data_IF_364082220596
#
_entry.id   IF_364082220596
#
_cell.length_a   1.000
_cell.length_b   1.000
_cell.length_c   1.000
_cell.angle_alpha   90.00
_cell.angle_beta   90.00
_cell.angle_gamma   90.00
#
_symmetry.space_group_name_H-M   'P 1'
#
loop_
_entity.id
_entity.type
_entity.pdbx_description
1 polymer ?
#
# COMPACT_ATOMS: atom_id res chain seq x y z
N UNK A 1 -18.02 15.59 9.73
CA UNK A 1 -17.32 16.39 10.05
C UNK A 1 -16.66 16.76 9.40
N UNK A 2 -15.95 18.18 8.85
CA UNK A 2 -15.27 18.55 7.56
C UNK A 2 -14.48 16.96 6.90
N UNK A 3 -15.00 17.01 5.60
CA UNK A 3 -14.08 15.90 4.57
C UNK A 3 -13.56 16.79 3.95
N UNK A 4 -12.42 17.76 4.36
CA UNK A 4 -11.05 18.40 3.17
C UNK A 4 -10.18 17.65 2.68
N UNK A 5 -10.38 18.06 1.42
CA UNK A 5 -9.70 17.51 -0.16
C UNK A 5 -8.06 17.97 0.61
N UNK A 6 -7.29 16.79 0.91
CA UNK A 6 -5.58 16.84 1.47
C UNK A 6 -5.61 16.71 -0.07
N UNK A 7 -4.93 17.81 -0.43
CA UNK A 7 -4.24 17.92 -1.54
C UNK A 7 -2.64 18.93 -0.60
N UNK A 8 -1.54 19.25 -1.53
CA UNK A 8 -0.60 20.06 -1.33
C UNK A 8 -1.21 21.67 -1.70
N UNK A 9 -2.31 22.20 -2.36
CA UNK A 9 -2.81 22.77 -2.94
C UNK A 9 -3.19 23.97 -1.81
N UNK A 10 -3.39 23.97 -0.35
CA UNK A 10 -4.08 25.01 0.11
C UNK A 10 -3.42 26.10 0.17
N UNK A 11 -2.47 26.85 -1.48
CA UNK A 11 -2.22 28.27 -1.28
C UNK A 11 -2.50 28.86 -2.00
N UNK A 12 -3.12 29.89 -2.01
CA UNK A 12 -3.35 30.87 -2.76
C UNK A 12 -3.59 32.59 -1.44
N UNK A 13 -3.33 31.78 -0.34
CA UNK A 13 -3.95 33.38 0.23
C UNK A 13 -3.22 33.19 1.50
N UNK A 14 -1.81 32.66 2.25
CA UNK A 14 -1.43 33.16 3.20
C UNK A 14 -0.45 34.22 2.96
N UNK A 15 -0.84 35.58 4.06
CA UNK A 15 0.32 36.70 3.97
C UNK A 15 1.27 36.44 3.93
N UNK A 16 2.52 36.94 3.18
CA UNK A 16 3.88 36.63 3.18
C UNK A 16 5.13 37.95 4.15
N UNK A 17 5.55 36.99 4.55
CA UNK A 17 7.21 37.78 5.29
C UNK A 17 7.67 38.95 3.92
N UNK A 18 8.19 39.90 4.03
CA UNK A 18 8.46 40.80 3.08
C UNK A 18 9.74 40.52 2.65
N UNK A 19 10.33 39.24 1.91
CA UNK A 19 11.20 38.65 1.34
C UNK A 19 10.70 37.96 -0.36
N UNK A 20 11.62 38.63 -0.90
CA UNK A 20 10.98 38.82 -2.53
C UNK A 20 11.78 37.40 -2.91
N UNK A 21 11.55 36.35 -2.03
CA UNK A 21 11.83 34.91 -2.89
C UNK A 21 10.69 34.32 -4.02
N UNK A 22 10.80 33.93 -5.14
CA UNK A 22 10.37 33.75 -6.16
C UNK A 22 9.55 32.28 -5.47
N UNK A 23 8.20 31.92 -5.27
CA UNK A 23 8.05 30.76 -5.24
C UNK A 23 7.85 29.33 -6.39
N UNK A 24 8.25 28.70 -6.28
CA UNK A 24 8.45 27.85 -7.14
C UNK A 24 7.39 27.37 -8.26
N UNK A 25 7.00 27.10 -9.18
CA UNK A 25 6.12 26.82 -10.42
C UNK A 25 6.46 25.65 -11.05
N UNK A 26 5.62 24.47 -11.16
CA UNK A 26 5.91 23.25 -11.83
C UNK A 26 5.64 24.13 -13.71
N UNK A 27 6.65 22.99 -14.23
CA UNK A 27 6.57 23.14 -15.57
C UNK A 27 5.33 22.49 -16.20
N UNK A 28 4.77 23.44 -17.33
CA UNK A 28 3.75 22.36 -18.25
C UNK A 28 3.81 20.58 -18.17
N UNK A 29 2.89 20.13 -18.41
CA UNK A 29 2.58 18.29 -18.51
C UNK A 29 3.93 17.55 -18.78
N UNK A 30 4.41 16.85 -17.74
CA UNK A 30 5.32 15.75 -18.50
C UNK A 30 4.63 15.27 -19.97
N UNK A 31 5.88 14.90 -20.84
CA UNK A 31 5.97 13.79 -21.88
C UNK A 31 5.11 12.37 -21.42
N UNK A 32 4.53 11.78 -21.79
CA UNK A 32 3.95 10.50 -21.74
C UNK A 32 5.14 9.78 -21.61
N UNK A 33 5.14 8.99 -20.43
CA UNK A 33 6.18 8.19 -19.83
C UNK A 33 7.43 8.62 -18.82
N UNK A 34 7.05 9.99 -18.17
CA UNK A 34 8.14 10.78 -17.85
C UNK A 34 7.85 10.99 -16.30
N UNK A 35 8.60 11.06 -15.45
CA UNK A 35 8.39 11.81 -14.03
C UNK A 35 9.43 12.78 -13.97
N UNK A 36 9.30 13.51 -12.62
CA UNK A 36 10.30 14.54 -12.05
C UNK A 36 10.75 13.81 -11.11
N UNK A 37 11.94 13.93 -11.11
CA UNK A 37 13.34 13.57 -9.89
C UNK A 37 13.86 14.97 -9.08
N UNK A 38 13.75 14.60 -7.60
CA UNK A 38 14.51 15.28 -6.97
C UNK A 38 15.88 15.21 -6.71
N UNK A 39 17.02 16.68 -7.27
CA UNK A 39 18.40 15.94 -7.20
C UNK A 39 18.11 16.82 -5.71
N UNK A 40 18.74 16.11 -4.45
CA UNK A 40 18.89 16.53 -3.04
C UNK A 40 20.37 16.87 -3.19
N UNK A 41 20.52 18.06 -2.17
CA UNK A 41 22.14 18.60 -2.49
C UNK A 41 22.81 18.24 -1.12
N UNK A 42 23.85 17.80 -0.69
CA UNK A 42 24.70 16.98 0.03
C UNK A 42 25.18 18.94 0.72
N UNK A 43 24.75 18.79 2.24
CA UNK A 43 25.48 20.13 2.77
C UNK A 43 26.37 19.64 4.31
N UNK A 44 27.48 20.15 4.46
CA UNK A 44 27.82 19.13 5.94
C UNK A 44 27.49 19.56 6.97
N UNK A 45 26.79 20.60 6.93
CA UNK A 45 26.10 21.46 8.24
C UNK A 45 24.35 20.63 8.33
N UNK A 46 23.97 20.00 8.94
CA UNK A 46 22.99 18.99 9.65
C UNK A 46 21.30 20.33 9.58
N UNK A 47 22.15 21.63 10.02
CA UNK A 47 20.70 22.27 10.12
C UNK A 47 21.19 23.35 8.91
N UNK A 48 21.50 23.08 8.19
CA UNK A 48 21.74 24.04 6.79
C UNK A 48 20.15 23.88 5.58
N UNK A 49 19.69 25.15 5.37
CA UNK A 49 18.77 25.35 4.51
C UNK A 49 18.49 24.02 3.25
N UNK A 50 17.57 22.73 3.19
CA UNK A 50 17.14 22.38 2.28
C UNK A 50 17.48 22.47 0.81
N UNK A 51 18.29 22.27 0.20
CA UNK A 51 18.41 22.99 -1.72
C UNK A 51 18.07 21.67 -2.36
N UNK A 52 17.50 21.52 -3.56
CA UNK A 52 17.09 20.73 -4.12
C UNK A 52 17.01 21.33 -5.93
N UNK A 53 17.18 20.21 -7.04
CA UNK A 53 16.50 20.46 -8.21
C UNK A 53 15.45 19.52 -8.71
N UNK A 54 14.47 19.98 -9.48
CA UNK A 54 13.44 19.06 -9.77
C UNK A 54 13.81 19.06 -10.96
N UNK A 55 13.80 18.00 -12.26
CA UNK A 55 14.14 17.90 -13.53
C UNK A 55 13.23 16.42 -14.49
N UNK A 56 12.88 16.88 -15.27
CA UNK A 56 12.49 15.91 -16.16
C UNK A 56 13.61 14.40 -16.04
N UNK A 57 12.99 13.54 -15.92
CA UNK A 57 13.30 12.07 -16.39
C UNK A 57 12.49 10.76 -16.96
N UNK A 58 13.22 10.49 -17.70
CA UNK A 58 12.58 9.47 -18.83
C UNK A 58 12.48 7.88 -18.36
N UNK A 59 11.23 7.39 -18.06
CA UNK A 59 10.88 6.00 -17.13
C UNK A 59 11.11 5.05 -18.82
N UNK A 60 12.24 5.12 -19.02
CA UNK A 60 12.49 3.85 -20.12
C UNK A 60 12.14 2.53 -20.19
N UNK A 61 11.75 2.25 -20.68
CA UNK A 61 11.13 0.76 -20.42
C UNK A 61 12.38 -0.50 -21.66
N UNK A 62 13.31 -0.08 -21.98
CA UNK A 62 14.61 -0.64 -22.30
C UNK A 62 15.40 -0.90 -21.07
N UNK A 63 15.39 -2.26 -20.38
CA UNK A 63 16.46 -2.52 -19.68
C UNK A 63 17.57 -1.92 -19.56
N UNK A 64 18.19 -1.84 -20.26
CA UNK A 64 19.48 -0.62 -20.69
C UNK A 64 19.74 -0.02 -19.72
N UNK A 65 20.06 0.27 -18.63
CA UNK A 65 20.66 0.91 -17.78
C UNK A 65 19.81 0.95 -16.21
N UNK A 66 20.48 0.97 -15.03
CA UNK A 66 20.52 1.09 -14.05
C UNK A 66 19.77 2.23 -13.66
N UNK A 67 18.61 2.88 -13.30
CA UNK A 67 18.18 3.90 -12.76
C UNK A 67 18.26 4.04 -11.41
N UNK A 68 19.63 5.03 -11.35
CA UNK A 68 20.02 5.51 -9.99
C UNK A 68 19.58 6.53 -9.02
N UNK A 69 17.91 6.26 -9.47
CA UNK A 69 17.14 7.05 -8.33
C UNK A 69 16.63 6.31 -6.81
N UNK A 70 16.21 7.00 -6.49
CA UNK A 70 15.71 6.06 -4.83
C UNK A 70 14.15 7.01 -4.56
N UNK A 71 13.44 5.47 -4.22
CA UNK A 71 12.03 6.42 -4.19
C UNK A 71 11.56 6.28 -2.31
N UNK A 72 11.22 7.40 -2.22
CA UNK A 72 10.92 8.13 -0.62
C UNK A 72 8.78 7.21 -0.79
N UNK A 73 8.93 7.08 0.49
CA UNK A 73 8.03 6.06 1.42
C UNK A 73 7.62 6.71 2.57
N UNK A 74 6.29 7.62 2.83
CA UNK A 74 6.74 7.99 3.83
C UNK A 74 5.43 8.89 4.29
N UNK A 75 5.21 8.75 5.51
CA UNK A 75 3.36 9.81 6.07
C UNK A 75 3.72 11.45 5.37
N UNK A 76 2.55 11.62 4.92
CA UNK A 76 2.92 13.31 4.37
C UNK A 76 2.86 13.95 5.72
N UNK A 77 1.86 13.50 7.01
CA UNK A 77 1.80 13.92 8.05
C UNK A 77 0.85 14.40 8.39
N UNK A 78 1.06 15.50 9.40
CA UNK A 78 0.26 16.90 9.72
C UNK A 78 0.48 18.24 8.56
N UNK A 79 -0.59 18.48 7.90
CA UNK A 79 -0.78 19.90 7.09
C UNK A 79 -0.94 21.22 7.51
N UNK A 80 -0.94 21.30 8.82
CA UNK A 80 -1.23 22.87 9.59
C UNK A 80 0.17 23.39 9.43
N UNK A 81 1.30 23.08 9.65
CA UNK A 81 2.22 23.89 9.72
C UNK A 81 3.60 23.42 8.06
N UNK A 82 3.80 24.67 7.51
CA UNK A 82 4.99 23.62 6.51
C UNK A 82 6.69 24.29 7.02
N UNK A 83 7.56 23.63 6.22
CA UNK A 83 8.49 24.36 6.24
C UNK A 83 8.88 24.23 4.64
N UNK A 84 9.38 25.42 4.35
CA UNK A 84 10.43 26.26 3.54
C UNK A 84 11.73 25.15 2.33
N UNK A 85 11.78 24.98 1.90
CA UNK A 85 12.89 24.52 0.85
C UNK A 85 13.20 25.12 -0.61
N UNK A 86 14.36 24.96 -0.87
CA UNK A 86 14.67 25.66 -2.17
C UNK A 86 14.94 24.49 -3.52
N UNK A 87 13.98 24.61 -3.88
CA UNK A 87 13.46 24.22 -5.91
C UNK A 87 13.98 24.84 -6.79
N UNK A 88 14.99 24.72 -7.18
CA UNK A 88 15.24 25.33 -8.64
C UNK A 88 16.11 26.99 -7.68
N UNK A 89 16.16 27.15 -6.91
CA UNK A 89 16.35 28.59 -6.74
C UNK A 89 15.23 28.98 -6.04
N UNK A 90 13.94 28.55 -6.14
CA UNK A 90 12.73 29.26 -5.63
C UNK A 90 11.98 28.31 -4.53
N UNK A 91 11.48 29.46 -3.54
CA UNK A 91 11.01 28.62 -2.54
C UNK A 91 9.85 27.71 -2.81
N UNK A 92 9.72 26.69 -2.29
CA UNK A 92 8.55 25.71 -1.93
C UNK A 92 8.63 25.53 -0.74
N UNK A 93 7.09 25.13 -0.40
CA UNK A 93 6.51 24.82 1.32
C UNK A 93 6.38 23.33 1.04
N UNK A 94 6.80 22.69 2.20
CA UNK A 94 6.95 21.17 2.17
C UNK A 94 6.17 20.72 3.53
N UNK A 95 5.69 19.82 3.96
CA UNK A 95 5.35 19.30 5.21
C UNK A 95 6.58 19.02 6.53
N UNK A 96 6.51 19.04 7.73
CA UNK A 96 7.35 18.51 8.40
C UNK A 96 7.80 17.18 8.26
N UNK A 97 6.84 16.64 7.54
CA UNK A 97 7.89 15.10 7.51
C UNK A 97 8.71 14.93 6.56
N UNK A 98 8.00 15.79 5.35
CA UNK A 98 8.78 15.58 4.39
C UNK A 98 10.51 16.46 4.27
N UNK A 99 9.97 17.50 5.12
CA UNK A 99 11.28 18.23 5.29
C UNK A 99 12.17 17.33 6.59
N UNK A 100 12.06 16.56 7.09
CA UNK A 100 12.32 15.88 8.24
C UNK A 100 13.63 14.58 7.37
N UNK A 101 12.51 13.73 7.15
CA UNK A 101 12.75 12.86 6.26
C UNK A 101 13.89 13.05 4.79
N UNK A 102 14.05 14.42 4.03
CA UNK A 102 14.75 15.23 3.35
C UNK A 102 16.21 15.45 3.80
N UNK A 103 16.14 16.15 5.38
CA UNK A 103 17.21 16.31 6.23
C UNK A 103 18.03 14.76 6.68
N UNK A 104 17.25 14.06 7.13
CA UNK A 104 17.87 12.90 7.46
C UNK A 104 18.14 11.93 6.03
N UNK A 105 18.06 12.08 4.95
CA UNK A 105 18.67 11.69 3.62
C UNK A 105 19.46 12.50 3.16
N UNK A 106 19.97 13.61 3.54
CA UNK A 106 21.15 14.54 2.69
C UNK A 106 22.31 13.37 3.52
N UNK A 107 22.96 13.65 2.26
CA UNK A 107 24.43 13.16 2.85
C UNK A 107 25.51 14.07 2.71
N UNK A 108 26.36 14.42 3.69
CA UNK A 108 27.17 15.95 3.74
C UNK A 108 28.14 15.95 2.56
N UNK A 109 28.28 15.08 1.56
CA UNK A 109 29.32 14.72 0.16
C UNK A 109 28.74 14.68 -0.93
N UNK A 110 27.59 13.68 -1.05
CA UNK A 110 26.97 13.65 -2.15
C UNK A 110 25.91 13.92 -2.62
N UNK A 111 25.34 14.22 -4.01
CA UNK A 111 23.91 14.22 -4.22
C UNK A 111 23.09 13.02 -4.39
N UNK A 112 21.82 13.52 -4.00
CA UNK A 112 21.08 12.02 -3.94
C UNK A 112 20.06 12.64 -4.95
N UNK A 113 19.37 11.22 -6.02
CA UNK A 113 18.39 11.38 -6.93
C UNK A 113 17.90 10.64 -6.51
N UNK A 114 15.77 11.49 -5.88
CA UNK A 114 14.86 10.77 -4.92
C UNK A 114 13.58 10.95 -5.77
N UNK A 115 12.93 10.32 -5.95
CA UNK A 115 11.64 10.39 -6.37
C UNK A 115 10.67 10.28 -5.17
N UNK A 116 9.98 11.52 -5.25
CA UNK A 116 9.02 11.84 -4.05
C UNK A 116 7.67 12.43 -4.49
N UNK A 117 6.58 11.52 -4.43
CA UNK A 117 4.48 11.92 -5.00
C UNK A 117 4.69 13.08 -4.44
N UNK A 118 5.33 13.97 -3.16
CA UNK A 118 4.87 15.42 -3.00
C UNK A 118 5.29 16.39 -3.69
N UNK A 119 6.59 16.45 -4.28
CA UNK A 119 7.39 17.10 -5.09
C UNK A 119 7.28 16.85 -6.48
N UNK A 120 7.37 15.58 -6.59
CA UNK A 120 8.26 15.26 -7.90
C UNK A 120 6.36 15.10 -9.22
N UNK A 121 5.13 14.92 -8.54
CA UNK A 121 3.92 14.86 -9.07
C UNK A 121 3.25 15.99 -8.86
N UNK A 122 2.56 17.05 -9.78
CA UNK A 122 2.13 18.68 -9.48
C UNK A 122 0.88 17.82 -9.15
N UNK A 123 0.84 17.89 -7.51
CA UNK A 123 -0.63 17.55 -6.49
C UNK A 123 -1.25 18.85 -6.86
N UNK A 124 -1.78 19.94 -8.05
CA UNK A 124 -2.58 21.03 -8.08
C UNK A 124 -2.92 20.39 -9.44
N UNK A 125 -2.71 19.62 -10.48
CA UNK A 125 -3.10 19.30 -11.74
C UNK A 125 -3.58 18.29 -11.52
N UNK A 126 -4.67 17.98 -11.52
CA UNK A 126 -5.09 16.57 -11.28
C UNK A 126 -5.15 15.33 -12.66
N UNK A 127 -5.12 16.42 -13.65
CA UNK A 127 -4.70 15.00 -15.52
C UNK A 127 -3.51 14.63 -14.88
N UNK A 128 -1.96 15.35 -14.52
CA UNK A 128 -1.04 15.45 -14.06
C UNK A 128 -0.97 13.97 -12.55
N UNK A 129 -1.40 14.53 -11.94
CA UNK A 129 -1.58 13.51 -10.78
C UNK A 129 -2.44 12.18 -11.42
N UNK A 130 -3.60 11.74 -11.82
CA UNK A 130 -4.20 11.06 -11.96
C UNK A 130 -2.80 9.96 -13.10
N UNK A 131 -2.26 10.57 -14.10
CA UNK A 131 -1.41 9.83 -14.92
C UNK A 131 -0.17 9.48 -13.89
N UNK A 132 0.15 10.30 -13.35
CA UNK A 132 1.56 9.82 -12.09
C UNK A 132 1.15 9.02 -11.74
N UNK A 133 -0.07 8.69 -11.10
CA UNK A 133 -0.41 7.60 -9.99
C UNK A 133 -0.65 6.43 -10.83
N UNK A 134 -1.08 6.08 -11.99
CA UNK A 134 -1.04 5.07 -12.28
C UNK A 134 0.52 4.52 -13.03
N UNK A 135 1.11 5.35 -12.75
CA UNK A 135 2.98 5.68 -13.28
C UNK A 135 3.31 4.70 -11.45
N UNK A 136 2.85 4.95 -10.49
CA UNK A 136 3.43 5.04 -9.79
C UNK A 136 4.04 3.63 -9.42
N UNK A 137 3.53 2.49 -9.48
CA UNK A 137 3.77 1.05 -9.60
C UNK A 137 5.42 1.12 -10.12
N UNK A 138 5.38 1.37 -11.71
CA UNK A 138 6.64 1.34 -12.45
C UNK A 138 7.63 2.44 -11.93
N UNK A 139 7.29 3.34 -11.37
CA UNK A 139 8.08 4.66 -10.70
C UNK A 139 9.25 3.73 -9.40
N UNK A 140 8.49 2.97 -8.38
CA UNK A 140 9.59 2.23 -7.14
C UNK A 140 9.89 1.07 -7.97
N UNK A 141 9.25 0.60 -8.88
CA UNK A 141 10.38 -0.41 -9.17
C UNK A 141 11.32 -0.57 -10.06
N UNK A 142 11.52 0.84 -10.80
CA UNK A 142 12.51 1.33 -11.47
C UNK A 142 13.66 1.77 -10.40
N UNK A 143 13.23 2.40 -9.24
CA UNK A 143 14.19 2.84 -8.41
C UNK A 143 15.09 1.90 -7.97
N UNK A 144 16.30 2.33 -7.28
CA UNK A 144 17.67 1.46 -6.80
C UNK A 144 16.87 0.69 -5.76
N UNK A 145 16.46 1.28 -4.84
CA UNK A 145 15.60 0.88 -3.70
C UNK A 145 14.92 1.77 -2.87
N UNK A 146 13.79 1.58 -2.77
CA UNK A 146 12.74 2.12 -1.57
C UNK A 146 12.76 2.55 -0.20
N UNK A 147 13.37 3.69 -0.06
CA UNK A 147 13.07 4.26 1.94
C UNK A 147 12.14 4.26 2.33
N UNK A 148 11.73 2.84 3.14
CA UNK A 148 10.52 3.44 3.78
C UNK A 148 10.60 4.15 5.47
N UNK A 149 10.29 5.86 5.37
CA UNK A 149 10.94 6.70 6.24
C UNK A 149 9.38 6.89 7.30
N UNK A 150 9.90 5.96 8.44
CA UNK A 150 8.82 6.03 9.61
C UNK A 150 8.88 7.08 10.36
N UNK A 151 9.44 8.36 10.46
CA UNK A 151 9.83 9.64 11.09
C UNK A 151 10.81 9.53 12.30
N UNK A 152 11.11 10.11 12.81
CA UNK A 152 11.97 10.33 13.86
C UNK A 152 12.01 9.23 14.79
N UNK A 153 13.07 9.41 15.85
CA UNK A 153 13.25 8.67 16.87
C UNK A 153 12.58 8.93 17.74
N UNK A 154 11.87 7.77 18.10
CA UNK A 154 10.62 8.09 19.25
C UNK A 154 10.32 6.48 19.51
N UNK A 155 9.68 6.45 21.19
CA UNK A 155 8.92 5.36 21.79
C UNK A 155 9.99 4.03 21.97
N UNK A 156 11.16 4.50 22.01
CA UNK A 156 12.59 3.72 21.60
C UNK A 156 12.33 2.48 20.69
N UNK A 157 12.09 3.79 19.46
CA UNK A 157 12.27 2.81 17.90
C UNK A 157 13.54 2.77 17.67
N UNK A 158 14.72 3.59 18.43
CA UNK A 158 15.97 2.42 17.75
C UNK A 158 16.57 1.12 18.31
N UNK A 159 15.64 1.06 19.52
CA UNK A 159 15.90 -0.16 20.10
C UNK A 159 14.84 -1.89 19.74
N UNK A 160 14.03 -1.10 19.31
CA UNK A 160 12.89 -1.94 18.40
C UNK A 160 13.64 -2.32 17.41
N UNK A 161 14.08 -1.59 16.48
CA UNK A 161 14.74 -2.13 15.03
C UNK A 161 16.25 -2.75 15.40
N UNK A 162 16.74 -2.16 16.80
CA UNK A 162 17.94 -3.17 16.74
C UNK A 162 17.93 -4.83 17.61
N UNK A 163 16.40 -4.77 18.48
CA UNK A 163 15.97 -5.84 18.84
C UNK A 163 15.95 -6.96 17.69
N UNK A 164 15.10 -5.96 16.18
CA UNK A 164 15.00 -7.39 15.34
C UNK A 164 15.87 -7.52 14.69
N UNK A 165 16.53 -6.41 14.47
CA UNK A 165 18.18 -6.39 12.98
C UNK A 165 18.84 -7.74 14.32
N UNK A 166 18.70 -7.93 15.34
CA UNK A 166 19.54 -9.02 16.29
C UNK A 166 19.08 -10.18 15.93
N UNK A 167 17.52 -10.39 16.16
CA UNK A 167 16.98 -11.39 15.85
C UNK A 167 16.80 -12.04 14.31
N UNK A 168 17.45 -11.21 13.79
CA UNK A 168 17.12 -11.50 11.85
C UNK A 168 18.85 -12.30 11.77
N UNK A 169 19.55 -12.59 12.61
CA UNK A 169 21.19 -12.89 12.29
C UNK A 169 20.65 -14.48 12.91
N UNK A 170 19.67 -15.31 13.39
CA UNK A 170 19.68 -16.35 13.61
C UNK A 170 20.25 -17.04 14.65
N UNK A 171 20.46 -16.42 15.56
CA UNK A 171 20.52 -16.52 16.92
C UNK A 171 19.47 -16.63 18.05
N UNK A 172 19.54 -17.57 18.81
CA UNK A 172 18.39 -18.40 19.02
C UNK A 172 17.69 -16.89 20.10
N UNK A 173 16.19 -16.77 19.82
CA UNK A 173 15.31 -15.07 20.44
C UNK A 173 15.70 -15.27 21.74
N UNK A 174 16.56 -14.20 22.45
CA UNK A 174 16.06 -14.39 23.65
C UNK A 174 14.50 -13.69 24.14
N UNK A 175 13.76 -13.91 24.76
CA UNK A 175 12.48 -14.02 25.23
C UNK A 175 12.31 -12.68 25.59
N UNK A 176 11.50 -12.12 25.18
CA UNK A 176 11.20 -10.88 24.60
C UNK A 176 10.95 -9.87 25.41
N UNK A 177 11.50 -9.22 26.47
CA UNK A 177 11.28 -8.52 27.75
C UNK A 177 9.87 -7.41 27.41
N UNK A 178 9.12 -6.99 28.27
CA UNK A 178 8.45 -6.16 28.14
C UNK A 178 8.63 -4.63 27.58
N UNK A 179 9.76 -4.48 27.96
CA UNK A 179 10.20 -2.80 26.99
C UNK A 179 10.41 -3.08 26.03
N UNK A 180 11.15 -4.17 25.13
CA UNK A 180 11.59 -3.90 23.77
C UNK A 180 10.78 -5.02 23.17
N UNK A 181 9.08 -5.15 23.83
CA UNK A 181 7.91 -5.84 23.35
C UNK A 181 6.98 -4.46 22.85
N UNK A 182 7.12 -3.08 23.98
CA UNK A 182 6.84 -1.94 23.88
C UNK A 182 7.09 -1.16 22.69
N UNK A 183 8.68 -1.26 22.83
CA UNK A 183 9.22 -0.20 21.94
C UNK A 183 8.98 -0.87 20.79
N UNK A 184 8.76 -2.12 20.20
CA UNK A 184 8.56 -3.10 18.64
C UNK A 184 7.05 -2.71 18.58
N UNK A 185 6.03 -2.18 19.56
CA UNK A 185 4.98 -2.37 19.36
C UNK A 185 4.61 -0.57 18.72
N UNK A 186 5.51 0.19 19.17
CA UNK A 186 5.13 1.56 18.98
C UNK A 186 5.99 1.72 17.79
N UNK A 187 6.78 1.01 17.37
CA UNK A 187 7.06 0.92 16.17
C UNK A 187 6.30 0.64 14.75
N UNK A 188 5.48 -0.53 15.05
CA UNK A 188 4.37 -1.17 14.11
C UNK A 188 3.28 -0.27 14.06
N UNK A 189 3.23 0.76 14.86
CA UNK A 189 1.72 1.34 15.43
C UNK A 189 1.95 2.39 14.62
N UNK A 190 2.93 3.07 14.31
CA UNK A 190 3.49 4.06 13.52
C UNK A 190 2.34 4.37 11.87
N UNK A 191 2.29 5.52 11.63
CA UNK A 191 0.95 6.06 11.01
C UNK A 191 1.37 5.12 9.38
N UNK A 192 2.43 5.23 9.08
CA UNK A 192 3.00 4.86 7.77
C UNK A 192 2.13 3.22 7.64
N UNK A 193 2.18 2.05 8.79
CA UNK A 193 1.76 0.94 8.39
C UNK A 193 0.31 1.10 8.18
N UNK A 194 -0.54 2.06 8.47
CA UNK A 194 -1.64 1.88 8.38
C UNK A 194 -2.21 2.72 7.21
N UNK A 195 -1.70 3.18 6.23
CA UNK A 195 -1.53 3.43 5.00
C UNK A 195 -1.88 2.70 3.86
N UNK A 196 -2.79 3.06 2.82
CA UNK A 196 -3.22 1.82 1.48
C UNK A 196 -1.62 2.36 0.77
N UNK A 197 -1.31 3.66 0.18
CA UNK A 197 -0.64 3.27 -0.64
C UNK A 197 1.25 3.23 -0.83
N UNK A 198 1.01 2.59 1.16
CA UNK A 198 2.33 2.14 1.26
C UNK A 198 2.73 1.18 0.37
N UNK A 199 1.72 -0.08 0.29
CA UNK A 199 1.21 -1.34 -0.01
C UNK A 199 1.93 -1.15 -1.41
N UNK A 200 1.45 -0.44 -2.05
CA UNK A 200 2.07 -0.72 -3.72
C UNK A 200 3.53 -0.19 -3.60
N UNK A 201 4.07 1.08 -2.65
CA UNK A 201 5.08 1.62 -3.11
C UNK A 201 6.07 0.09 -2.47
N UNK A 202 5.89 -0.78 -1.36
CA UNK A 202 6.80 -1.62 -1.28
C UNK A 202 6.39 -2.91 -1.92
N UNK A 203 5.11 -3.28 -2.69
CA UNK A 203 4.97 -4.26 -3.25
C UNK A 203 5.87 -4.18 -4.65
N UNK A 204 6.21 -3.18 -4.89
CA UNK A 204 7.02 -2.60 -6.21
C UNK A 204 8.39 -2.42 -5.94
N UNK A 205 9.00 -2.53 -4.79
CA UNK A 205 10.38 -2.30 -4.55
C UNK A 205 11.20 -3.71 -4.64
N UNK A 206 12.52 -3.20 -5.14
CA UNK A 206 13.28 -4.75 -5.29
C UNK A 206 13.88 -4.79 -4.29
N UNK A 207 14.35 -3.71 -3.71
CA UNK A 207 15.03 -3.63 -2.28
C UNK A 207 14.27 -2.25 -0.99
N UNK A 208 14.11 -2.54 0.00
CA UNK A 208 13.54 -1.91 0.72
C UNK A 208 14.43 -1.70 2.29
N UNK A 209 14.76 -0.20 2.05
CA UNK A 209 15.27 -0.01 4.08
C UNK A 209 14.76 0.97 4.23
N UNK A 210 14.02 0.53 5.49
CA UNK A 210 13.45 1.04 6.54
C UNK A 210 14.37 2.09 7.33
N UNK A 211 13.93 3.35 7.63
CA UNK A 211 14.77 4.18 8.08
C UNK A 211 13.87 4.76 9.16
N UNK A 212 14.38 5.10 10.67
CA UNK A 212 13.55 5.49 11.78
C UNK A 212 14.54 6.38 12.16
N UNK A 213 14.39 7.41 12.42
CA UNK A 213 15.41 8.76 12.71
C UNK A 213 16.91 8.27 11.99
N UNK A 214 18.26 8.13 12.66
CA UNK A 214 19.71 7.82 12.60
C UNK A 214 19.32 6.33 12.14
N UNK A 215 18.46 5.49 12.90
CA UNK A 215 18.89 4.08 12.43
C UNK A 215 18.22 3.24 11.45
N UNK A 216 18.17 2.52 10.63
CA UNK A 216 18.10 1.77 9.59
C UNK A 216 18.19 0.22 9.79
N UNK A 217 17.39 -0.62 9.10
CA UNK A 217 17.33 -2.04 9.03
C UNK A 217 16.62 -2.31 7.55
N UNK A 218 17.73 -2.88 7.34
CA UNK A 218 17.35 -3.83 5.55
C UNK A 218 16.14 -4.39 5.77
N UNK A 219 14.56 -3.93 4.78
CA UNK A 219 13.59 -5.10 4.97
C UNK A 219 13.29 -6.35 5.03
N UNK A 220 14.37 -6.82 4.20
CA UNK A 220 14.59 -8.31 4.45
C UNK A 220 14.52 -8.80 6.20
N UNK A 221 16.00 -8.29 6.75
CA UNK A 221 16.14 -8.39 7.73
C UNK A 221 15.27 -7.97 8.71
N UNK A 222 14.73 -6.89 8.91
CA UNK A 222 12.81 -6.68 9.63
C UNK A 222 12.37 -8.01 9.29
N UNK A 223 11.97 -7.92 7.94
CA UNK A 223 10.97 -9.68 8.31
C UNK A 223 11.49 -10.68 9.26
N UNK A 224 12.30 -11.50 8.99
CA UNK A 224 12.89 -12.45 8.99
C UNK A 224 13.08 -11.82 10.79
N UNK A 225 13.23 -10.70 10.89
CA UNK A 225 13.74 -11.21 12.61
C UNK A 225 12.55 -10.78 13.41
N UNK A 226 11.45 -9.75 12.73
CA UNK A 226 9.81 -9.60 13.53
C UNK A 226 9.51 -11.03 13.89
N UNK A 227 9.60 -12.42 12.22
CA UNK A 227 9.17 -13.20 11.96
C UNK A 227 9.58 -14.34 13.31
N UNK A 228 10.92 -14.28 13.48
CA UNK A 228 12.00 -14.93 14.82
C UNK A 228 11.24 -14.62 16.04
N UNK A 229 11.02 -12.93 16.54
CA UNK A 229 10.67 -12.99 17.72
C UNK A 229 8.91 -13.36 18.54
N UNK A 230 8.64 -13.96 16.89
CA UNK A 230 6.99 -14.97 17.71
C UNK A 230 6.13 -13.71 18.04
N UNK A 231 6.50 -11.91 17.33
CA UNK A 231 5.74 -11.51 18.33
C UNK A 231 4.35 -11.87 18.20
N UNK A 232 3.54 -11.20 19.41
CA UNK A 232 2.09 -11.53 19.90
C UNK A 232 0.89 -10.96 19.17
N UNK A 233 0.93 -10.93 17.73
CA UNK A 233 -0.11 -10.60 17.31
C UNK A 233 -1.72 -10.18 17.55
N UNK A 234 -2.21 -11.19 17.90
CA UNK A 234 -3.04 -11.74 19.06
C UNK A 234 -3.43 -10.99 20.03
N UNK A 235 -2.34 -10.14 20.59
CA UNK A 235 -2.95 -9.04 21.55
C UNK A 235 -3.53 -7.94 20.83
N UNK A 236 -3.05 -7.36 19.62
CA UNK A 236 -3.34 -6.83 19.00
C UNK A 236 -4.11 -6.72 17.62
N UNK A 237 -5.22 -6.85 18.14
CA UNK A 237 -5.95 -7.00 16.58
C UNK A 237 -5.70 -6.20 15.47
N UNK A 238 -5.67 -4.69 15.93
CA UNK A 238 -5.51 -3.61 14.59
C UNK A 238 -4.30 -4.12 13.88
N UNK A 239 -2.89 -4.99 14.44
CA UNK A 239 -1.84 -5.13 14.11
C UNK A 239 -1.65 -5.97 13.30
N UNK A 240 -2.44 -7.52 13.87
CA UNK A 240 -2.67 -8.57 12.86
C UNK A 240 -3.35 -8.40 11.30
N UNK A 241 -4.07 -7.35 10.76
CA UNK A 241 -4.14 -7.58 9.59
C UNK A 241 -3.06 -6.73 8.39
N UNK A 242 -2.62 -5.58 9.61
CA UNK A 242 -1.43 -4.89 8.58
C UNK A 242 0.32 -5.56 8.87
N UNK A 243 0.47 -5.94 9.77
CA UNK A 243 2.01 -6.21 9.85
C UNK A 243 2.20 -7.25 8.79
N UNK A 244 1.89 -8.67 9.28
CA UNK A 244 2.09 -9.20 8.18
C UNK A 244 1.87 -9.36 6.80
N UNK A 245 0.62 -8.49 6.25
CA UNK A 245 0.54 -8.33 4.91
C UNK A 245 1.08 -7.62 4.58
N UNK A 246 1.76 -6.81 5.15
CA UNK A 246 3.23 -5.91 4.99
C UNK A 246 4.27 -5.96 4.93
N UNK A 247 4.55 -7.26 5.78
CA UNK A 247 6.12 -8.22 5.90
C UNK A 247 6.02 -8.89 4.97
N UNK A 248 5.43 -9.37 4.19
CA UNK A 248 4.77 -10.31 3.46
C UNK A 248 5.03 -9.69 1.77
N UNK A 249 5.12 -8.32 1.64
CA UNK A 249 5.54 -7.36 0.72
C UNK A 249 6.84 -7.11 0.54
N UNK A 250 7.00 -6.55 1.52
CA UNK A 250 8.70 -6.19 2.04
C UNK A 250 9.53 -7.40 1.90
N UNK A 251 9.36 -8.83 2.30
CA UNK A 251 10.16 -10.30 2.43
C UNK A 251 10.57 -10.61 1.26
N UNK A 252 9.83 -10.23 -0.30
CA UNK A 252 9.86 -10.82 -1.40
C UNK A 252 10.18 -9.84 -2.43
N UNK A 253 10.63 -8.61 -1.93
CA UNK A 253 11.22 -7.46 -2.84
C UNK A 253 12.71 -8.21 -3.52
N UNK A 254 13.48 -9.30 -2.60
CA UNK A 254 15.02 -9.11 -3.83
C UNK A 254 14.73 -10.07 -4.82
N UNK A 255 13.43 -10.32 -4.53
CA UNK A 255 13.02 -11.17 -6.02
C UNK A 255 12.71 -11.31 -6.81
N UNK A 256 12.31 -9.37 -7.14
CA UNK A 256 11.79 -9.30 -8.19
C UNK A 256 12.18 -9.55 -9.23
N UNK A 257 11.58 -9.24 -10.78
CA UNK A 257 12.88 -8.77 -11.69
C UNK A 257 13.23 -8.04 -11.94
N UNK A 258 13.74 -6.70 -12.42
CA UNK A 258 14.49 -6.08 -13.11
C UNK A 258 13.85 -5.46 -14.44
N UNK A 259 13.08 -6.25 -14.75
CA UNK A 259 12.49 -5.81 -16.29
C UNK A 259 11.10 -6.68 -15.93
N UNK A 260 10.35 -5.80 -16.06
CA UNK A 260 8.52 -6.37 -16.35
C UNK A 260 8.37 -6.49 -17.49
N UNK A 261 8.29 -7.49 -18.42
CA UNK A 261 7.27 -7.66 -19.74
C UNK A 261 5.97 -7.58 -19.60
N UNK A 262 5.48 -5.91 -20.14
CA UNK A 262 4.42 -6.04 -20.64
C UNK A 262 3.77 -6.78 -21.47
N UNK A 263 3.18 -7.64 -21.82
CA UNK A 263 2.13 -7.74 -22.85
C UNK A 263 1.28 -7.56 -23.01
N UNK A 264 0.54 -6.36 -22.00
CA UNK A 264 -0.82 -5.43 -22.51
C UNK A 264 -0.54 -4.30 -22.58
N UNK A 265 1.06 -3.65 -22.48
CA UNK A 265 1.18 -2.42 -22.31
C UNK A 265 1.08 -1.64 -21.50
N UNK A 266 0.12 -2.06 -20.21
CA UNK A 266 -0.20 -1.92 -19.30
C UNK A 266 0.44 -2.31 -17.97
N UNK A 267 1.67 -1.30 -17.43
CA UNK A 267 2.46 -1.63 -16.30
C UNK A 267 1.66 -2.42 -15.01
N UNK A 268 2.27 -3.69 -14.61
CA UNK A 268 1.56 -4.26 -13.27
C UNK A 268 2.57 -5.04 -13.22
N UNK A 269 3.21 -5.36 -11.44
CA UNK A 269 3.48 -6.16 -10.71
C UNK A 269 3.38 -7.44 -10.44
N UNK A 270 1.79 -7.85 -11.17
CA UNK A 270 1.38 -9.43 -11.35
C UNK A 270 1.01 -9.90 -9.81
N UNK A 271 1.30 -9.17 -9.02
CA UNK A 271 0.66 -9.78 -7.59
C UNK A 271 -0.10 -10.40 -6.87
N UNK A 272 -1.30 -10.10 -7.33
CA UNK A 272 -3.02 -11.02 -7.01
C UNK A 272 -3.84 -10.07 -7.84
N UNK A 273 -5.20 -10.94 -8.36
CA UNK A 273 -6.46 -10.39 -8.78
C UNK A 273 -6.51 -9.37 -8.04
N UNK A 274 -7.32 -8.19 -8.12
CA UNK A 274 -7.67 -6.76 -8.03
C UNK A 274 -8.49 -6.98 -6.80
N UNK A 275 -9.31 -8.04 -6.78
CA UNK A 275 -10.40 -8.37 -5.97
C UNK A 275 -9.75 -9.09 -4.90
N UNK A 276 -9.36 -9.53 -4.83
CA UNK A 276 -7.97 -10.44 -3.95
C UNK A 276 -7.11 -9.00 -2.92
N UNK A 277 -6.65 -8.62 -3.44
CA UNK A 277 -5.82 -7.08 -2.87
C UNK A 277 -6.93 -6.43 -2.25
N UNK A 278 -8.09 -5.65 -2.54
CA UNK A 278 -9.27 -5.10 -1.76
C UNK A 278 -9.47 -5.80 -0.90
N UNK A 279 -9.62 -7.26 -0.86
CA UNK A 279 -10.04 -8.28 0.36
C UNK A 279 -9.08 -8.00 1.60
N UNK A 280 -8.04 -7.94 1.05
CA UNK A 280 -6.46 -8.13 2.12
C UNK A 280 -6.59 -6.48 2.50
N UNK A 281 -6.55 -5.72 1.58
CA UNK A 281 -6.25 -4.23 2.22
C UNK A 281 -7.61 -3.22 2.38
N UNK A 282 -8.12 -3.27 2.17
CA UNK A 282 -9.69 -2.48 2.36
C UNK A 282 -9.52 -1.66 3.99
N UNK A 283 -9.32 -2.35 4.80
CA UNK A 283 -9.18 -1.68 5.92
C UNK A 283 -8.05 -0.49 6.47
N UNK A 284 -7.52 -0.56 5.13
CA UNK A 284 -5.67 0.54 5.63
C UNK A 284 -6.77 2.12 5.10
N UNK A 285 -5.84 3.26 6.20
CA UNK A 285 -6.65 4.11 6.02
C UNK A 285 -5.95 4.92 4.22
N UNK A 286 -7.26 5.41 4.08
CA UNK A 286 -6.77 6.55 2.73
C UNK A 286 -7.32 7.74 3.11
N UNK A 287 -7.26 8.85 2.94
CA UNK A 287 -7.81 10.32 3.03
C UNK A 287 -8.59 10.11 1.81
N UNK A 288 -8.60 9.86 0.77
CA UNK A 288 -9.75 9.91 -0.17
C UNK A 288 -10.01 8.48 -0.71
N UNK A 289 -11.53 8.32 -0.44
CA UNK A 289 -11.92 6.26 -0.22
C UNK A 289 -11.66 5.50 -1.71
N UNK A 290 -11.53 6.60 -2.82
CA UNK A 290 -11.06 6.20 -4.06
C UNK A 290 -10.07 5.54 -3.68
N UNK A 291 -8.91 6.11 -3.11
CA UNK A 291 -7.03 5.27 -3.07
C UNK A 291 -7.44 3.85 -2.62
N UNK A 292 -8.93 3.60 -1.85
CA UNK A 292 -8.72 2.12 -1.92
C UNK A 292 -8.91 1.07 -3.08
N UNK A 293 -9.10 1.09 -3.90
CA UNK A 293 -8.92 0.95 -4.74
C UNK A 293 -7.65 1.44 -6.04
N UNK A 294 -7.61 2.64 -6.03
CA UNK A 294 -6.73 3.13 -6.86
C UNK A 294 -5.42 2.77 -6.51
N UNK A 295 -4.98 2.51 -5.35
CA UNK A 295 -3.39 2.31 -4.49
C UNK A 295 -3.16 0.55 -5.03
N UNK A 296 -4.50 0.05 -5.85
CA UNK A 296 -3.90 -1.40 -5.67
C UNK A 296 -4.13 -1.80 -6.73
N UNK A 297 -4.07 -0.83 -8.12
CA UNK A 297 -4.16 -0.81 -9.62
C UNK A 297 -2.86 -1.79 -10.24
N UNK A 298 -1.87 -0.90 -9.55
CA UNK A 298 -0.33 -0.91 -9.77
C UNK A 298 -0.01 -2.89 -9.40
N UNK A 299 -0.46 -3.49 -8.73
CA UNK A 299 -0.26 -4.53 -8.02
C UNK A 299 -1.24 -5.59 -8.32
N UNK A 300 -2.19 -5.38 -8.99
CA UNK A 300 -3.47 -6.31 -9.62
C UNK A 300 -2.56 -7.11 -10.93
N UNK A 301 -2.84 -8.41 -10.58
CA UNK A 301 -2.57 -9.21 -11.72
C UNK A 301 -3.59 -9.62 -13.06
N UNK A 302 -4.79 -8.91 -12.94
CA UNK A 302 -6.08 -8.58 -13.86
C UNK A 302 -5.51 -8.31 -15.28
N UNK A 303 -5.52 -9.04 -16.12
CA UNK A 303 -5.12 -8.59 -17.83
C UNK A 303 -6.64 -7.63 -18.17
N UNK A 304 -6.33 -6.57 -17.90
CA UNK A 304 -7.56 -5.60 -18.62
C UNK A 304 -8.45 -5.59 -19.60
N UNK A 305 -9.45 -6.65 -19.63
CA UNK A 305 -10.31 -7.31 -20.55
C UNK A 305 -11.54 -6.31 -20.59
N UNK A 306 -12.52 -6.14 -21.08
CA UNK A 306 -13.43 -5.30 -21.53
C UNK A 306 -13.96 -4.56 -20.28
N UNK A 307 -13.63 -4.68 -19.03
CA UNK A 307 -13.63 -3.33 -17.74
C UNK A 307 -12.34 -2.93 -17.36
N UNK A 308 -11.56 -2.28 -17.70
CA UNK A 308 -10.18 -1.48 -17.13
C UNK A 308 -10.51 -0.85 -16.44
N UNK A 309 -10.42 -0.69 -15.11
CA UNK A 309 -9.97 0.28 -13.65
C UNK A 309 -8.88 1.06 -14.28
N UNK A 310 -9.25 2.49 -14.29
CA UNK A 310 -8.51 3.39 -14.49
C UNK A 310 -8.28 4.58 -13.19
N UNK A 311 -7.41 5.13 -12.84
CA UNK A 311 -7.83 5.71 -11.31
C UNK A 311 -8.34 7.19 -11.86
N UNK A 312 -9.29 7.23 -11.68
CA UNK A 312 -10.64 8.35 -12.47
C UNK A 312 -10.93 8.98 -11.32
N UNK A 313 -10.28 10.36 -10.67
CA UNK A 313 -10.34 11.51 -9.63
C UNK A 313 -11.57 11.90 -10.21
N UNK A 314 -12.04 12.28 -11.35
CA UNK A 314 -13.18 13.01 -11.74
C UNK A 314 -14.95 12.11 -11.01
N UNK A 315 -14.39 10.71 -10.91
CA UNK A 315 -15.78 9.87 -10.76
C UNK A 315 -15.64 10.32 -9.24
N UNK A 316 -17.27 9.88 -8.60
CA UNK A 316 -17.55 9.55 -7.34
C UNK A 316 -17.46 8.65 -6.72
N UNK A 317 -16.99 8.58 -4.94
CA UNK A 317 -16.50 7.46 -4.34
C UNK A 317 -17.84 6.21 -4.89
N UNK A 318 -18.80 6.69 -4.77
CA UNK A 318 -20.33 6.00 -5.13
C UNK A 318 -20.23 5.29 -6.81
N UNK A 319 -19.66 6.00 -7.12
CA UNK A 319 -19.58 5.30 -8.80
C UNK A 319 -18.52 4.46 -8.87
N UNK A 320 -17.25 4.36 -8.27
CA UNK A 320 -16.22 3.69 -8.42
C UNK A 320 -16.57 2.23 -7.29
N UNK A 321 -17.03 2.46 -6.49
CA UNK A 321 -16.89 1.71 -5.51
C UNK A 321 -18.48 0.41 -5.81
N UNK A 322 -19.17 0.73 -6.42
CA UNK A 322 -20.33 0.36 -7.23
C UNK A 322 -19.48 -0.43 -8.42
N UNK A 323 -19.27 -0.03 -9.63
CA UNK A 323 -18.30 -0.39 -10.26
C UNK A 323 -17.23 -1.94 -9.75
N UNK A 324 -16.71 -1.32 -9.05
CA UNK A 324 -15.77 -2.23 -8.06
C UNK A 324 -16.02 -3.68 -7.67
N UNK A 325 -17.67 -3.58 -6.91
CA UNK A 325 -18.52 -4.49 -6.80
C UNK A 325 -19.37 -5.51 -8.19
N UNK A 326 -19.93 -4.91 -9.07
CA UNK A 326 -19.34 -5.54 -10.03
C UNK A 326 -18.57 -6.17 -10.57
N UNK A 327 -17.78 -5.87 -10.94
CA UNK A 327 -16.24 -6.36 -11.70
C UNK A 327 -15.54 -7.49 -10.46
N UNK A 328 -15.84 -7.69 -8.83
CA UNK A 328 -15.48 -8.48 -8.22
C UNK A 328 -16.77 -9.62 -8.07
N UNK A 329 -17.93 -9.33 -8.03
CA UNK A 329 -19.08 -10.48 -7.75
C UNK A 329 -19.50 -10.65 -9.61
N UNK A 330 -20.82 -9.82 -9.69
CA UNK A 330 -21.17 -10.08 -10.82
C UNK A 330 -22.22 -9.15 -11.55
N UNK A 331 -22.20 -8.77 -12.89
CA UNK A 331 -23.12 -7.76 -13.24
C UNK A 331 -24.54 -8.05 -13.16
N UNK A 332 -24.71 -9.02 -12.59
CA UNK A 332 -26.36 -9.84 -12.42
C UNK A 332 -26.47 -9.52 -11.19
N UNK A 333 -26.18 -8.92 -9.94
CA UNK A 333 -26.57 -8.15 -9.17
C UNK A 333 -26.64 -6.93 -8.79
N UNK A 334 -27.93 -6.41 -8.19
CA UNK A 334 -28.29 -4.76 -7.74
C UNK A 334 -26.71 -4.79 -6.67
N UNK A 335 -26.99 -3.44 -6.86
CA UNK A 335 -25.40 -2.41 -5.76
C UNK A 335 -26.24 -1.28 -5.53
N UNK A 336 -26.39 -0.97 -4.12
CA UNK A 336 -26.63 0.30 -4.02
C UNK A 336 -25.48 0.42 -2.93
N UNK A 337 -25.05 2.27 -3.26
CA UNK A 337 -23.38 2.82 -2.40
C UNK A 337 -24.16 4.12 -2.57
N UNK A 338 -22.95 4.79 -1.90
CA UNK A 338 -23.10 6.37 -1.36
C UNK A 338 -21.76 6.89 -1.32
N UNK A 339 -21.66 8.13 -1.26
CA UNK A 339 -20.38 8.61 -1.55
C UNK A 339 -19.91 9.11 -0.35
N UNK A 340 -20.59 9.20 0.81
CA UNK A 340 -20.09 9.46 2.47
C UNK A 340 -19.83 8.19 3.16
N UNK A 341 -20.29 7.08 2.37
CA UNK A 341 -20.55 5.34 3.02
C UNK A 341 -19.01 4.55 3.02
N UNK A 342 -18.38 3.83 3.10
CA UNK A 342 -17.76 2.34 2.78
C UNK A 342 -18.55 1.50 2.95
N UNK A 343 -19.85 1.53 2.51
CA UNK A 343 -20.98 0.61 2.46
C UNK A 343 -21.51 0.03 1.63
N UNK A 344 -21.60 -1.07 1.00
CA UNK A 344 -22.43 -1.25 -0.61
C UNK A 344 -23.48 -2.30 -0.34
N UNK A 345 -24.91 -2.28 -0.26
CA UNK A 345 -25.70 -3.41 -0.21
C UNK A 345 -26.28 -3.93 -1.25
N UNK A 346 -25.86 -5.21 -1.48
CA UNK A 346 -26.11 -6.17 -2.86
C UNK A 346 -27.13 -6.90 -2.86
N UNK A 347 -27.81 -7.13 -3.41
CA UNK A 347 -29.58 -7.93 -4.13
C UNK A 347 -28.66 -8.39 -4.94
N UNK A 348 -29.29 -9.79 -4.57
CA UNK A 348 -29.08 -10.98 -6.17
C UNK A 348 -29.71 -12.35 -5.08
N UNK A 349 -29.51 -13.63 -6.22
CA UNK A 349 -29.95 -14.43 -5.83
C UNK A 349 -28.64 -15.47 -5.78
N UNK A 350 -28.24 -16.46 -4.82
CA UNK A 350 -27.10 -17.22 -4.36
C UNK A 350 -27.08 -18.21 -4.29
N UNK A 351 -26.63 -19.53 -4.26
CA UNK A 351 -26.59 -20.90 -3.81
C UNK A 351 -25.91 -20.97 -2.70
N UNK A 352 -25.71 -21.72 -1.43
CA UNK A 352 -25.13 -22.04 -0.30
C UNK A 352 -24.68 -23.38 -0.46
N UNK A 353 -23.31 -23.72 -0.95
CA UNK A 353 -22.47 -24.74 -1.50
C UNK A 353 -22.18 -25.90 -0.37
N UNK A 354 -21.76 -24.97 0.82
CA UNK A 354 -21.22 -25.38 2.22
C UNK A 354 -20.95 -24.22 3.10
N UNK A 355 -19.89 -24.82 3.98
CA UNK A 355 -19.50 -23.92 5.30
C UNK A 355 -17.98 -24.27 5.64
N UNK A 356 -17.47 -23.54 6.45
CA UNK A 356 -16.73 -23.65 6.89
C UNK A 356 -16.58 -24.24 8.35
N UNK A 357 -15.86 -25.39 8.30
CA UNK A 357 -15.57 -26.32 9.51
C UNK A 357 -14.36 -26.41 10.60
N UNK A 358 -13.56 -25.78 9.68
CA UNK A 358 -12.40 -25.28 10.75
C UNK A 358 -11.41 -24.51 9.68
N UNK A 359 -10.52 -24.28 11.39
CA UNK A 359 -9.37 -22.94 10.32
C UNK A 359 -7.83 -23.17 10.72
N UNK A 360 -7.05 -23.29 10.31
CA UNK A 360 -5.65 -23.67 10.11
C UNK A 360 -4.68 -22.46 10.74
N UNK A 361 -3.81 -22.49 10.73
CA UNK A 361 -2.64 -21.32 11.47
C UNK A 361 -2.48 -20.36 10.15
N UNK A 362 -1.89 -19.12 10.06
CA UNK A 362 -1.52 -18.03 9.42
C UNK A 362 0.03 -18.72 8.82
N UNK A 363 -0.02 -19.05 8.08
CA UNK A 363 1.27 -19.19 7.25
C UNK A 363 2.15 -18.23 7.25
N UNK A 364 3.25 -18.50 6.79
CA UNK A 364 4.34 -17.41 6.70
C UNK A 364 4.25 -16.38 5.25
N UNK A 365 3.47 -17.59 4.14
CA UNK A 365 2.90 -16.72 3.33
C UNK A 365 1.55 -16.05 3.02
N UNK A 366 1.24 -15.64 4.68
CA UNK A 366 0.24 -15.11 4.95
C UNK A 366 -1.01 -15.38 4.12
N UNK A 367 -1.37 -16.26 4.41
CA UNK A 367 -2.32 -17.43 4.14
C UNK A 367 -2.73 -18.23 4.88
N UNK A 368 -3.91 -18.94 5.34
CA UNK A 368 -4.71 -19.58 6.11
C UNK A 368 -5.18 -20.33 5.54
N UNK A 369 -5.38 -21.90 6.01
CA UNK A 369 -6.04 -23.21 5.92
C UNK A 369 -7.00 -22.98 6.20
N UNK A 370 -8.83 -23.76 5.43
CA UNK A 370 -10.00 -23.56 6.15
C UNK A 370 -10.34 -25.11 5.34
N UNK A 371 -11.35 -25.83 6.00
CA UNK A 371 -11.78 -27.38 6.04
C UNK A 371 -12.73 -26.86 5.61
N UNK A 372 -13.39 -27.02 4.60
CA UNK A 372 -14.80 -26.70 4.62
C UNK A 372 -15.93 -28.11 4.34
N UNK A 373 -17.02 -27.99 4.49
CA UNK A 373 -17.88 -29.21 4.52
C UNK A 373 -19.11 -28.61 3.34
N UNK A 374 -19.22 -29.52 2.67
CA UNK A 374 -19.97 -29.45 1.34
C UNK A 374 -21.58 -29.84 1.73
N UNK A 375 -22.31 -29.02 1.27
CA UNK A 375 -24.07 -29.74 1.70
C UNK A 375 -24.27 -29.88 0.14
N UNK A 376 -24.34 -28.89 -0.78
CA UNK A 376 -25.12 -28.89 -2.00
C UNK A 376 -23.84 -28.67 -3.21
N UNK A 377 -22.98 -29.53 -3.22
CA UNK A 377 -21.67 -29.46 -4.53
C UNK A 377 -21.56 -29.94 -5.62
N UNK A 378 -22.70 -30.69 -5.69
CA UNK A 378 -22.81 -31.92 -6.55
C UNK A 378 -22.43 -31.78 -8.10
N UNK A 379 -22.55 -30.51 -8.38
CA UNK A 379 -22.80 -30.19 -9.51
C UNK A 379 -21.09 -29.07 -9.83
N UNK A 380 -20.82 -28.39 -8.78
CA UNK A 380 -19.68 -27.39 -9.00
C UNK A 380 -18.37 -27.89 -8.73
N UNK A 381 -18.18 -29.07 -7.91
CA UNK A 381 -17.13 -30.13 -7.86
C UNK A 381 -16.37 -30.88 -8.50
N UNK A 382 -17.18 -31.41 -9.46
CA UNK A 382 -17.39 -32.77 -10.14
C UNK A 382 -18.03 -34.00 -9.46
N UNK A 383 -18.06 -34.49 -10.10
CA UNK A 383 -19.24 -35.71 -9.79
C UNK A 383 -18.53 -36.13 -8.46
N UNK A 384 -17.36 -36.26 -7.86
CA UNK A 384 -16.66 -37.54 -6.99
C UNK A 384 -16.36 -36.91 -5.55
N UNK A 385 -16.44 -35.68 -4.57
CA UNK A 385 -15.86 -35.26 -3.85
C UNK A 385 -17.36 -35.04 -2.67
N UNK A 386 -18.02 -36.28 -2.39
CA UNK A 386 -19.42 -36.09 -1.28
C UNK A 386 -17.93 -36.15 0.04
N UNK A 387 -17.34 -34.95 0.25
CA UNK A 387 -15.98 -35.02 1.39
C UNK A 387 -15.45 -33.42 1.96
N UNK A 388 -14.93 -33.67 2.48
CA UNK A 388 -14.58 -32.16 3.43
C UNK A 388 -13.13 -31.75 2.30
N UNK A 389 -13.01 -30.60 2.05
CA UNK A 389 -11.89 -30.14 1.13
C UNK A 389 -11.58 -29.01 2.35
N UNK A 390 -9.59 -29.03 1.85
CA UNK A 390 -8.79 -28.12 2.48
C UNK A 390 -8.57 -27.60 1.53
N UNK A 391 -9.14 -25.66 2.03
CA UNK A 391 -8.81 -24.56 0.95
C UNK A 391 -7.41 -24.02 1.44
N UNK A 392 -6.71 -23.21 0.69
CA UNK A 392 -6.04 -21.69 1.38
C UNK A 392 -6.51 -20.72 1.05
N UNK A 393 -6.71 -20.01 1.66
CA UNK A 393 -7.45 -18.61 1.96
C UNK A 393 -6.17 -17.76 2.25
N UNK A 394 -6.44 -16.23 1.50
CA UNK A 394 -5.34 -15.65 1.66
C UNK A 394 -5.63 -14.80 3.12
N UNK A 395 -4.87 -14.10 3.93
CA UNK A 395 -5.21 -13.51 4.88
C UNK A 395 -6.11 -12.21 4.54
N UNK A 396 -7.21 -11.94 4.73
CA UNK A 396 -7.65 -10.89 4.73
C UNK A 396 -8.44 -9.81 5.61
N UNK A 397 -8.76 -9.32 5.46
CA UNK A 397 -9.09 -8.05 6.18
C UNK A 397 -9.85 -8.12 7.41
N UNK A 398 -10.96 -9.16 7.79
CA UNK A 398 -11.71 -9.94 8.39
C UNK A 398 -11.55 -11.49 8.39
N UNK A 399 -11.80 -11.97 9.38
CA UNK A 399 -10.76 -13.47 9.51
C UNK A 399 -12.13 -14.13 9.26
N UNK A 400 -12.08 -15.00 8.34
CA UNK A 400 -12.78 -16.29 8.60
C UNK A 400 -13.14 -17.05 9.79
N UNK A 401 -14.19 -17.23 9.73
CA UNK A 401 -14.94 -17.96 11.52
C UNK A 401 -15.65 -19.38 11.09
N UNK A 402 -15.53 -20.15 11.80
CA UNK A 402 -16.31 -21.57 11.51
C UNK A 402 -17.59 -21.37 11.70
N UNK A 403 -18.27 -21.94 10.96
CA UNK A 403 -19.95 -21.44 10.72
C UNK A 403 -19.72 -20.57 9.53
N UNK A 404 -19.11 -19.69 8.85
CA UNK A 404 -18.86 -19.19 7.53
C UNK A 404 -19.79 -19.73 6.47
N UNK A 405 -20.44 -18.96 5.75
CA UNK A 405 -21.27 -20.10 4.92
C UNK A 405 -20.20 -19.68 3.34
N UNK A 406 -19.89 -21.17 2.31
CA UNK A 406 -19.73 -20.71 0.64
C UNK A 406 -20.86 -20.26 -0.15
N UNK A 407 -21.09 -19.16 -0.53
CA UNK A 407 -22.24 -18.86 -1.35
C UNK A 407 -21.59 -18.80 -2.60
N UNK A 408 -22.88 -19.43 -4.07
CA UNK A 408 -22.16 -18.92 -5.35
C UNK A 408 -23.21 -18.01 -5.98
N UNK A 409 -23.07 -16.87 -5.58
CA UNK A 409 -23.85 -15.34 -6.34
C UNK A 409 -24.24 -15.44 -7.55
N UNK A 410 -25.01 -15.70 -8.25
CA UNK A 410 -25.80 -15.78 -9.72
C UNK A 410 -24.97 -14.91 -10.28
N UNK A 411 -24.31 -15.21 -11.43
CA UNK A 411 -23.41 -14.68 -12.37
C UNK A 411 -22.07 -14.58 -11.36
N UNK A 412 -21.42 -15.26 -10.78
CA UNK A 412 -20.30 -14.66 -10.23
C UNK A 412 -19.30 -15.74 -10.50
N UNK A 413 -18.37 -15.85 -10.82
CA UNK A 413 -17.48 -16.75 -11.70
C UNK A 413 -16.83 -18.04 -10.58
N UNK A 414 -16.77 -17.48 -9.22
CA UNK A 414 -16.40 -18.16 -8.00
C UNK A 414 -17.24 -17.75 -7.09
N UNK A 415 -17.10 -18.96 -5.94
CA UNK A 415 -18.04 -18.39 -4.51
C UNK A 415 -17.01 -17.38 -3.67
N UNK A 416 -18.21 -16.82 -2.67
CA UNK A 416 -17.64 -16.05 -1.90
C UNK A 416 -18.16 -16.35 -0.94
N UNK A 417 -17.13 -16.05 0.45
CA UNK A 417 -17.67 -16.25 2.04
C UNK A 417 -18.60 -15.45 2.68
N UNK A 418 -19.59 -15.78 2.60
CA UNK A 418 -20.34 -14.89 3.43
C UNK A 418 -20.91 -15.25 4.82
N UNK A 419 -21.06 -14.22 6.25
CA UNK A 419 -21.46 -14.90 7.41
C UNK A 419 -23.12 -13.92 7.58
N UNK A 420 -23.93 -15.13 8.01
CA UNK A 420 -24.97 -14.29 8.90
C UNK A 420 -25.07 -13.64 9.81
N UNK A 421 -25.77 -12.84 9.65
CA UNK A 421 -25.73 -11.64 10.99
C UNK A 421 -27.66 -11.51 11.11
N UNK A 422 -28.31 -11.30 12.36
CA UNK A 422 -29.22 -11.25 12.66
C UNK A 422 -30.85 -10.86 11.26
N UNK A 423 -30.49 -9.91 10.22
CA UNK A 423 -31.06 -9.43 9.29
C UNK A 423 -30.78 -9.37 7.67
N UNK A 424 -29.11 -9.88 7.29
CA UNK A 424 -28.57 -9.70 6.60
C UNK A 424 -27.04 -10.71 6.51
N UNK A 425 -26.63 -10.68 5.31
CA UNK A 425 -25.61 -11.13 4.87
C UNK A 425 -24.62 -9.91 4.87
N UNK A 426 -23.56 -10.33 5.37
CA UNK A 426 -21.76 -9.40 5.43
C UNK A 426 -20.59 -10.79 4.93
N UNK A 427 -20.65 -10.26 3.71
CA UNK A 427 -19.10 -10.73 2.68
C UNK A 427 -17.99 -10.83 3.65
N UNK A 428 -17.18 -11.96 3.80
CA UNK A 428 -16.24 -11.88 4.56
C UNK A 428 -15.06 -12.36 3.56
N UNK A 429 -15.36 -12.86 2.42
CA UNK A 429 -14.21 -12.86 1.23
C UNK A 429 -15.09 -13.03 0.16
N UNK A 430 -14.25 -11.99 -1.04
CA UNK A 430 -15.08 -12.41 -2.35
C UNK A 430 -14.25 -13.47 -3.16
N UNK A 431 -14.66 -14.19 -4.15
CA UNK A 431 -14.00 -15.32 -5.23
C UNK A 431 -12.97 -15.64 -4.47
N UNK A 432 -13.61 -17.06 -4.12
CA UNK A 432 -12.75 -17.53 -3.25
C UNK A 432 -12.24 -18.98 -4.18
N UNK A 433 -11.25 -19.52 -4.08
CA UNK A 433 -10.87 -20.70 -5.13
C UNK A 433 -10.58 -22.04 -3.57
N UNK A 434 -10.72 -23.45 -3.95
CA UNK A 434 -10.34 -24.44 -3.36
C UNK A 434 -8.75 -24.25 -2.96
#
# INVERSE_FOLDING_TARGET
>A
MNNEIISLCPYLDAPIPLTKTLKYQYPPLLKPGHTRLLRLMPDEQEDAGVQCWLFDYPLHDSGRGMNLYEALSYTWGDMDSYQSISINQRDMRVTPSLHTALLHLRDPYLERFIWVDALCINQCDPNEKGHQVQSMAKIYAKAGRVIVWLGEAADGSDQAIEVIRVASTGQPPTPLDKTSQQAILGLLQRTWFQRIWVLQEVAAARHVLIKCGSTEIDGYAFCVGLHALNFPFEAYPDLQSLIPTTTYLIRDAPFRPRCVTNRSGRFSLQIRPLRVLVDMYHTRKATDSRDKVFALLGMSSDDGGEATFSADYTASWGQIFRQSVHYFLSNQVSVDTWDDKEIAVIRGKGCILGEVYSIGDVTWKDAQTADIVWRNATGYLGSKEKGNSRWTLQSGAKPVEVGDAICLLQGAPRPTVVRQRHDHWVIIRVAVQP
#
